data_IF_537254970406
#
_entry.id   IF_537254970406
#
_cell.length_a   1.000
_cell.length_b   1.000
_cell.length_c   1.000
_cell.angle_alpha   90.00
_cell.angle_beta   90.00
_cell.angle_gamma   90.00
#
_symmetry.space_group_name_H-M   'P 1'
#
loop_
_entity.id
_entity.type
_entity.pdbx_description
1 polymer ?
#
# COMPACT_ATOMS: atom_id res chain seq x y z
N UNK A 1 25.17 0.93 -7.57
CA UNK A 1 24.59 0.47 -6.29
C UNK A 1 23.94 -1.04 -6.69
N UNK A 2 24.18 -1.67 -6.13
CA UNK A 2 23.88 -3.75 -6.12
C UNK A 2 22.69 -4.13 -5.25
N UNK A 3 21.34 -3.58 -5.89
CA UNK A 3 20.00 -3.40 -5.19
C UNK A 3 19.85 -5.03 -4.41
N UNK A 4 20.38 -5.87 -5.09
CA UNK A 4 20.08 -7.16 -4.89
C UNK A 4 20.90 -7.38 -3.52
N UNK A 5 21.74 -7.43 -3.20
CA UNK A 5 23.12 -7.29 -2.07
C UNK A 5 22.21 -6.36 -0.94
N UNK A 6 21.90 -5.45 -1.35
CA UNK A 6 21.39 -4.75 -0.16
C UNK A 6 20.22 -5.27 -0.08
N UNK A 7 18.98 -5.98 -0.57
CA UNK A 7 17.91 -6.17 -0.04
C UNK A 7 18.21 -7.49 0.49
N UNK A 8 19.08 -8.40 0.11
CA UNK A 8 19.29 -9.52 1.56
C UNK A 8 19.75 -9.24 2.07
N UNK A 9 20.39 -7.98 2.87
CA UNK A 9 21.16 -7.58 3.80
C UNK A 9 19.63 -7.26 5.14
N UNK A 10 18.51 -6.99 4.02
CA UNK A 10 17.29 -6.51 4.90
C UNK A 10 16.31 -7.77 5.10
N UNK A 11 16.60 -8.64 4.82
CA UNK A 11 15.67 -10.45 4.55
C UNK A 11 15.07 -10.00 6.43
N UNK A 12 15.93 -9.89 7.65
CA UNK A 12 15.22 -9.94 8.81
C UNK A 12 14.46 -8.67 8.89
N UNK A 13 15.03 -7.78 8.67
CA UNK A 13 13.72 -6.48 8.55
C UNK A 13 12.34 -6.43 8.14
N UNK A 14 12.88 -6.94 6.88
CA UNK A 14 11.39 -6.92 5.76
C UNK A 14 10.72 -8.72 6.82
N UNK A 15 11.06 -9.43 6.83
CA UNK A 15 10.01 -10.50 7.67
C UNK A 15 9.37 -10.58 9.17
N UNK A 16 10.05 -9.18 9.77
CA UNK A 16 9.62 -8.28 10.91
C UNK A 16 8.60 -7.58 10.52
N UNK A 17 8.58 -6.61 9.98
CA UNK A 17 7.70 -5.69 9.51
C UNK A 17 6.30 -6.36 9.00
N UNK A 18 6.74 -7.29 7.62
CA UNK A 18 5.50 -8.26 7.91
C UNK A 18 4.93 -8.34 8.27
N UNK A 19 5.14 -9.56 9.44
CA UNK A 19 4.68 -9.96 10.26
C UNK A 19 4.07 -9.34 11.59
N UNK A 20 4.75 -8.34 11.64
CA UNK A 20 3.81 -7.03 12.41
C UNK A 20 2.72 -6.51 12.01
N UNK A 21 2.78 -6.02 10.65
CA UNK A 21 1.71 -5.59 9.43
C UNK A 21 0.52 -6.58 9.80
N UNK A 22 0.62 -7.82 9.32
CA UNK A 22 -0.25 -9.17 9.25
C UNK A 22 -1.27 -9.11 10.89
N UNK A 23 -0.21 -8.92 11.75
CA UNK A 23 -0.74 -9.58 13.11
C UNK A 23 -1.48 -8.05 13.82
N UNK A 24 -1.08 -6.87 12.96
CA UNK A 24 -2.24 -6.04 13.40
C UNK A 24 -2.76 -5.14 12.32
N UNK A 25 -3.81 -6.00 11.41
CA UNK A 25 -4.26 -5.57 10.37
C UNK A 25 -5.40 -4.34 10.24
N UNK A 26 -5.58 -3.36 9.76
CA UNK A 26 -6.93 -2.28 9.63
C UNK A 26 -7.55 -2.31 8.51
N UNK A 27 -8.78 -1.93 8.69
CA UNK A 27 -9.73 -2.23 7.96
C UNK A 27 -9.40 -0.48 6.44
N UNK A 28 -9.38 -0.05 5.56
CA UNK A 28 -9.89 0.77 4.41
C UNK A 28 -10.56 1.87 5.43
N UNK A 29 -9.44 3.02 4.95
CA UNK A 29 -10.17 4.50 6.18
C UNK A 29 -9.90 4.55 7.68
N UNK A 30 -9.06 3.18 7.92
CA UNK A 30 -8.95 3.07 9.46
C UNK A 30 -7.84 2.58 10.00
N UNK A 31 -6.55 3.04 9.14
CA UNK A 31 -5.54 2.25 9.15
C UNK A 31 -4.56 3.25 10.17
N UNK A 32 -4.89 4.13 11.17
CA UNK A 32 -4.15 4.57 11.93
C UNK A 32 -2.86 4.18 12.68
N UNK A 33 -3.00 2.91 13.17
CA UNK A 33 -2.18 2.39 13.76
C UNK A 33 -0.95 1.95 13.01
N UNK A 34 -1.39 1.41 11.51
CA UNK A 34 -0.72 1.05 10.31
C UNK A 34 0.27 2.26 10.08
N UNK A 35 -0.79 3.50 9.21
CA UNK A 35 0.16 4.45 9.20
C UNK A 35 0.99 5.11 10.40
N UNK A 36 0.64 5.22 11.47
CA UNK A 36 1.39 5.43 12.89
C UNK A 36 3.12 4.78 12.65
N UNK A 37 2.99 3.31 12.81
CA UNK A 37 3.76 2.60 12.46
C UNK A 37 4.87 3.10 11.64
N UNK A 38 4.04 2.99 9.91
CA UNK A 38 5.13 3.48 9.02
C UNK A 38 5.42 4.54 9.15
N UNK A 39 5.39 5.62 9.47
CA UNK A 39 5.82 7.46 9.88
C UNK A 39 6.85 6.92 11.34
N UNK A 40 6.91 6.21 11.81
CA UNK A 40 8.08 6.26 12.59
C UNK A 40 9.04 5.60 12.67
N UNK A 41 8.95 4.54 11.35
CA UNK A 41 9.78 3.57 10.46
C UNK A 41 10.59 4.68 9.52
N UNK A 42 9.85 5.48 8.61
CA UNK A 42 10.11 6.45 7.97
C UNK A 42 10.82 7.27 8.38
N UNK A 43 10.72 8.06 9.71
CA UNK A 43 11.55 8.77 10.56
C UNK A 43 12.68 8.49 11.05
N UNK A 44 12.45 7.07 11.41
CA UNK A 44 13.71 6.54 12.10
C UNK A 44 15.02 6.37 10.59
N UNK A 45 14.75 6.31 9.68
CA UNK A 45 15.95 6.12 8.58
C UNK A 45 15.88 7.31 8.32
N UNK A 46 15.18 8.93 8.94
CA UNK A 46 15.78 10.14 8.19
C UNK A 46 15.24 10.33 7.65
N UNK A 47 14.00 9.80 6.68
CA UNK A 47 12.83 10.19 5.57
C UNK A 47 12.30 11.61 6.13
N UNK A 48 12.09 12.55 5.26
CA UNK A 48 11.04 13.37 5.20
C UNK A 48 9.79 12.84 5.00
N UNK A 49 8.45 12.74 5.78
CA UNK A 49 7.12 12.22 5.49
C UNK A 49 6.17 13.19 5.92
N UNK A 50 5.07 13.34 5.01
CA UNK A 50 4.32 13.95 4.63
C UNK A 50 2.90 13.25 5.27
N UNK A 51 2.16 13.85 5.70
CA UNK A 51 1.23 13.08 6.31
C UNK A 51 -0.30 14.38 6.36
N UNK A 52 -1.57 13.20 6.42
CA UNK A 52 -2.93 14.05 6.28
C UNK A 52 -3.63 14.34 7.27
N UNK A 53 -4.44 15.59 7.53
CA UNK A 53 -5.05 15.43 8.57
C UNK A 53 -6.53 14.59 8.43
N UNK A 54 -7.13 14.29 7.18
CA UNK A 54 -8.07 13.88 6.42
C UNK A 54 -8.25 12.46 6.27
N UNK A 55 -7.15 12.14 5.94
CA UNK A 55 -6.47 10.77 5.06
C UNK A 55 -5.55 9.99 6.26
N UNK A 56 -5.95 8.60 6.23
CA UNK A 56 -4.77 7.55 6.77
C UNK A 56 -3.67 7.19 5.33
N UNK A 57 -2.68 6.49 5.71
CA UNK A 57 -1.31 6.69 4.79
C UNK A 57 -0.38 7.73 5.00
N UNK A 58 0.48 7.91 4.06
CA UNK A 58 1.61 8.90 4.33
C UNK A 58 2.83 8.84 2.93
N UNK A 59 3.29 9.85 2.64
CA UNK A 59 4.31 9.76 1.80
C UNK A 59 5.73 10.13 2.14
N UNK A 60 6.90 9.09 2.51
CA UNK A 60 7.74 9.35 2.11
C UNK A 60 8.76 10.18 1.15
N UNK A 61 9.56 11.37 1.48
CA UNK A 61 9.96 11.81 0.36
C UNK A 61 11.93 11.71 0.43
N UNK A 62 12.39 10.81 0.00
CA UNK A 62 13.96 10.85 -0.59
C UNK A 62 14.58 11.99 -1.59
N UNK A 63 15.34 12.69 -1.20
CA UNK A 63 15.47 13.84 -2.01
C UNK A 63 17.21 13.67 -2.61
N UNK A 64 17.39 13.07 -3.51
CA UNK A 64 18.72 12.63 -4.06
C UNK A 64 19.73 14.20 -4.35
N UNK A 65 20.74 13.86 -4.35
CA UNK A 65 22.18 14.77 -4.25
C UNK A 65 22.15 15.63 -5.31
N UNK A 66 21.65 14.93 -6.68
CA UNK A 66 21.66 15.14 -7.54
C UNK A 66 20.14 15.79 -8.60
N UNK A 67 20.49 16.53 -9.41
CA UNK A 67 19.00 16.86 -10.03
C UNK A 67 18.61 15.53 -10.73
N UNK A 68 17.33 15.22 -11.10
CA UNK A 68 16.65 13.91 -11.94
C UNK A 68 15.79 14.49 -11.85
N UNK A 69 14.65 13.17 -11.71
CA UNK A 69 13.12 13.20 -12.10
C UNK A 69 12.90 12.72 -10.51
N UNK A 70 11.47 12.81 -10.73
CA UNK A 70 10.80 12.43 -9.62
C UNK A 70 10.06 11.25 -9.90
N UNK A 71 10.50 10.14 -9.14
CA UNK A 71 9.43 9.10 -9.48
C UNK A 71 9.24 7.98 -7.67
N UNK A 72 7.76 7.60 -8.17
CA UNK A 72 7.04 7.26 -6.82
C UNK A 72 7.09 5.39 -6.84
N UNK A 73 7.09 5.11 -5.87
CA UNK A 73 6.85 3.60 -5.25
C UNK A 73 5.45 3.44 -4.66
N UNK A 74 4.94 2.44 -4.61
CA UNK A 74 3.28 2.85 -4.21
C UNK A 74 3.42 1.38 -3.60
N UNK A 75 2.88 1.42 -2.12
CA UNK A 75 2.05 0.16 -1.42
C UNK A 75 1.10 0.37 -0.49
N UNK A 76 0.23 -0.13 -1.40
CA UNK A 76 -1.21 -0.10 -0.18
C UNK A 76 -1.12 -0.37 1.02
N UNK A 77 -1.80 -0.53 1.74
CA UNK A 77 -1.83 -0.22 3.57
C UNK A 77 -2.87 -0.81 4.38
N UNK A 78 -4.17 -1.36 3.98
CA UNK A 78 -5.45 -1.72 3.97
C UNK A 78 -5.12 -3.30 4.38
N UNK A 79 -6.32 -3.94 4.96
CA UNK A 79 -6.57 -5.30 4.94
C UNK A 79 -8.12 -5.44 5.18
N UNK A 80 -8.35 -6.97 4.74
CA UNK A 80 -10.05 -7.18 4.33
C UNK A 80 -10.56 -7.53 5.73
N UNK A 81 -11.59 -7.36 5.37
CA UNK A 81 -13.07 -7.91 6.09
C UNK A 81 -13.21 -9.22 6.73
N UNK A 82 -11.82 -10.06 6.43
CA UNK A 82 -12.03 -11.38 6.45
C UNK A 82 -11.72 -11.98 8.20
N UNK A 83 -12.35 -13.16 8.38
CA UNK A 83 -11.54 -14.05 9.78
C UNK A 83 -10.19 -15.01 9.47
N UNK A 84 -9.07 -14.76 9.72
CA UNK A 84 -8.47 -15.60 9.42
C UNK A 84 -8.49 -17.02 10.21
N UNK A 85 -8.31 -18.09 9.34
CA UNK A 85 -8.30 -19.45 9.97
C UNK A 85 -7.06 -19.88 9.92
N UNK A 86 -5.98 -19.20 9.76
CA UNK A 86 -4.38 -19.87 9.76
C UNK A 86 -4.04 -19.78 11.35
N UNK A 87 -3.01 -20.63 11.26
CA UNK A 87 -2.43 -21.28 12.34
C UNK A 87 -0.58 -20.45 12.42
N UNK A 88 -0.52 -19.79 12.85
CA UNK A 88 0.82 -18.65 12.40
C UNK A 88 1.13 -17.89 14.26
N UNK A 89 2.61 -17.62 14.43
CA UNK A 89 3.11 -17.29 15.20
C UNK A 89 2.95 -15.60 15.11
N UNK A 90 2.04 -15.22 14.17
CA UNK A 90 2.19 -13.70 13.56
C UNK A 90 0.64 -13.18 12.91
N UNK A 91 -0.26 -14.60 13.39
CA UNK A 91 -1.57 -14.18 13.23
C UNK A 91 -2.60 -12.74 13.55
N UNK A 92 -3.33 -12.28 12.75
CA UNK A 92 -4.57 -11.38 13.02
C UNK A 92 -4.88 -11.32 14.65
N UNK A 93 -4.24 -10.30 14.99
CA UNK A 93 -4.82 -9.81 16.57
C UNK A 93 -6.29 -9.28 16.63
N UNK A 94 -6.58 -8.65 14.99
CA UNK A 94 -7.95 -8.22 15.48
C UNK A 94 -9.03 -8.88 14.39
N UNK A 95 -10.08 -9.45 15.43
CA UNK A 95 -11.12 -10.18 14.92
C UNK A 95 -11.72 -9.64 14.41
N UNK A 96 -12.07 -10.76 13.12
CA UNK A 96 -12.59 -10.21 11.76
C UNK A 96 -11.99 -9.69 10.42
N UNK A 97 -10.35 -9.73 10.60
CA UNK A 97 -9.90 -8.68 9.55
C UNK A 97 -8.76 -9.09 9.62
N UNK A 98 -8.12 -9.28 8.33
CA UNK A 98 -6.74 -10.21 8.21
C UNK A 98 -6.37 -9.28 6.45
N UNK A 99 -5.06 -9.74 6.47
CA UNK A 99 -4.32 -9.21 5.64
C UNK A 99 -4.49 -9.94 4.45
N UNK A 100 -5.52 -10.59 3.89
CA UNK A 100 -5.55 -11.79 2.87
C UNK A 100 -5.33 -11.35 1.45
N UNK A 101 -4.98 -9.67 0.98
CA UNK A 101 -4.61 -9.46 -0.60
C UNK A 101 -3.13 -9.24 -0.48
N UNK A 102 -2.14 -9.29 0.90
CA UNK A 102 -0.80 -9.24 1.00
C UNK A 102 -0.12 -8.36 1.03
N UNK A 103 -1.34 -7.12 1.51
CA UNK A 103 -0.57 -5.30 1.72
C UNK A 103 0.35 -5.31 2.67
N UNK A 104 0.57 -6.32 3.76
CA UNK A 104 1.80 -6.20 4.23
C UNK A 104 2.86 -6.81 3.70
N UNK A 105 2.97 -7.75 2.54
CA UNK A 105 4.05 -8.04 2.27
C UNK A 105 4.53 -6.44 1.39
N UNK A 106 3.73 -5.74 0.69
CA UNK A 106 3.61 -4.62 -0.10
C UNK A 106 4.36 -3.45 0.69
N UNK A 107 3.56 -3.43 2.27
CA UNK A 107 4.29 -2.22 2.99
C UNK A 107 5.46 -2.67 3.64
N UNK A 108 5.60 -3.86 4.03
CA UNK A 108 7.18 -4.23 4.33
C UNK A 108 8.42 -3.86 2.77
N UNK A 109 8.15 -4.53 1.90
CA UNK A 109 8.86 -4.29 0.93
C UNK A 109 9.19 -2.63 0.84
N UNK A 110 8.53 -1.38 0.68
CA UNK A 110 8.57 -0.34 0.41
C UNK A 110 9.14 0.14 2.12
N UNK A 111 8.64 0.09 3.07
CA UNK A 111 10.07 0.24 3.68
C UNK A 111 11.42 -0.23 3.42
N UNK A 112 11.49 -1.23 3.27
CA UNK A 112 12.73 -1.64 3.12
C UNK A 112 13.64 -0.93 1.80
N UNK A 113 12.99 -0.91 0.79
CA UNK A 113 13.49 0.22 0.00
C UNK A 113 13.70 1.45 0.13
N UNK A 114 12.45 2.01 1.16
CA UNK A 114 12.86 3.48 1.60
C UNK A 114 13.95 3.35 2.58
N UNK A 115 14.19 2.58 3.53
CA UNK A 115 15.38 2.48 4.50
C UNK A 115 17.04 2.10 3.01
N UNK A 116 17.06 1.40 2.10
CA UNK A 116 18.24 0.96 1.33
C UNK A 116 18.23 2.27 0.49
N UNK A 117 16.83 3.14 -0.08
CA UNK A 117 17.46 4.31 -0.52
C UNK A 117 18.09 5.54 0.08
N UNK A 118 17.29 5.73 1.23
CA UNK A 118 17.49 6.69 2.12
C UNK A 118 19.25 6.92 2.45
N UNK A 119 19.49 5.38 3.00
CA UNK A 119 21.14 4.73 3.31
C UNK A 119 21.91 5.52 2.31
N UNK A 120 21.71 4.93 0.98
CA UNK A 120 22.19 5.61 -0.15
C UNK A 120 21.85 7.20 -1.50
N UNK A 121 21.56 7.77 0.02
CA UNK A 121 20.30 8.67 -0.83
C UNK A 121 21.94 9.89 -1.71
N UNK A 122 23.10 9.69 -1.49
CA UNK A 122 23.84 10.51 -1.86
C UNK A 122 24.52 10.39 -3.85
N UNK A 123 23.87 8.60 -4.07
CA UNK A 123 23.71 8.51 -5.48
C UNK A 123 22.85 8.46 -5.77
N UNK A 124 22.03 9.14 -5.21
CA UNK A 124 20.29 8.97 -5.90
C UNK A 124 20.28 10.53 -6.68
N UNK A 125 20.17 10.57 -7.94
CA UNK A 125 19.62 11.70 -8.79
C UNK A 125 18.03 11.61 -8.93
N UNK A 126 17.37 13.23 -8.89
CA UNK A 126 16.12 13.28 -8.52
C UNK A 126 15.63 12.83 -6.95
N UNK A 127 14.11 12.81 -7.11
CA UNK A 127 13.48 12.53 -5.81
C UNK A 127 13.18 11.10 -5.98
N UNK A 128 12.71 10.27 -5.36
CA UNK A 128 11.84 8.77 -4.91
C UNK A 128 10.87 9.82 -3.78
N UNK A 129 9.36 9.51 -4.32
CA UNK A 129 8.21 9.69 -3.20
C UNK A 129 7.79 7.80 -2.99
N UNK A 130 8.18 7.71 -1.88
CA UNK A 130 7.08 6.11 -1.30
C UNK A 130 5.99 6.56 -0.86
N UNK A 131 4.77 6.46 -1.39
CA UNK A 131 3.49 6.44 -1.34
C UNK A 131 2.64 5.14 -0.15
N UNK A 132 2.60 5.41 0.76
CA UNK A 132 1.78 4.26 1.43
C UNK A 132 0.06 4.72 1.28
N UNK A 133 -0.19 3.87 0.27
CA UNK A 133 -1.85 3.84 0.09
C UNK A 133 -3.16 3.44 1.12
N UNK A 134 -3.62 4.46 1.56
CA UNK A 134 -4.78 4.00 2.05
C UNK A 134 -6.02 3.07 1.10
N UNK A 135 -6.88 2.65 1.77
CA UNK A 135 -8.05 1.77 1.36
C UNK A 135 -7.76 0.97 -0.22
N UNK A 136 -7.34 0.70 -0.60
CA UNK A 136 -7.12 0.12 -1.90
C UNK A 136 -8.18 -1.18 -2.28
N UNK A 137 -8.47 -1.43 -1.68
CA UNK A 137 -10.05 -2.54 -1.51
C UNK A 137 -11.07 -1.77 -1.66
N UNK A 138 -11.21 -0.61 -1.50
CA UNK A 138 -12.47 0.78 -1.56
C UNK A 138 -12.75 0.73 -3.01
N UNK A 139 -11.55 0.97 -3.96
CA UNK A 139 -11.61 0.72 -4.97
C UNK A 139 -11.44 2.69 -5.32
N UNK A 140 -11.81 3.46 -4.74
CA UNK A 140 -11.72 5.25 -4.94
C UNK A 140 -11.00 6.02 -4.48
N UNK A 141 -10.43 5.53 -3.38
CA UNK A 141 -9.87 6.48 -2.46
C UNK A 141 -8.61 6.58 -2.99
N UNK A 142 -8.10 6.35 -3.89
CA UNK A 142 -6.40 7.04 -4.55
C UNK A 142 -6.31 7.94 -5.28
N UNK A 143 -7.72 8.61 -5.38
CA UNK A 143 -7.87 10.03 -6.05
C UNK A 143 -7.79 11.10 -5.10
N UNK A 144 -7.63 10.67 -3.63
CA UNK A 144 -7.58 11.75 -2.57
C UNK A 144 -5.95 11.95 -2.66
N UNK A 145 -5.00 11.47 -2.90
CA UNK A 145 -3.24 11.67 -3.22
C UNK A 145 -3.56 12.47 -4.54
N UNK A 146 -4.62 12.62 -5.53
CA UNK A 146 -4.19 13.19 -7.29
C UNK A 146 -4.85 14.47 -6.47
N UNK A 147 -6.11 14.69 -6.33
CA UNK A 147 -6.72 15.71 -5.53
C UNK A 147 -5.84 16.34 -4.78
N UNK A 148 -5.13 16.02 -4.31
CA UNK A 148 -3.92 16.52 -3.10
C UNK A 148 -2.92 17.24 -3.79
N UNK A 149 -2.62 16.53 -5.46
CA UNK A 149 -0.72 17.34 -5.67
C UNK A 149 -0.16 16.76 -5.61
N UNK A 150 -0.51 15.41 -4.90
CA UNK A 150 0.44 14.56 -4.16
C UNK A 150 1.49 13.88 -5.55
N UNK A 151 1.20 13.84 -7.01
CA UNK A 151 1.61 13.71 -8.18
C UNK A 151 2.08 14.28 -9.19
N UNK A 152 1.74 16.00 -8.86
CA UNK A 152 1.71 17.02 -10.06
C UNK A 152 3.24 16.70 -10.29
N UNK A 153 4.31 16.61 -9.46
CA UNK A 153 5.60 16.40 -9.60
C UNK A 153 6.47 15.27 -10.06
N UNK A 154 5.49 14.46 -10.18
CA UNK A 154 6.03 12.68 -10.43
C UNK A 154 6.13 12.59 -11.60
N UNK A 155 7.33 12.23 -12.72
CA UNK A 155 7.20 11.86 -13.69
C UNK A 155 6.82 10.34 -13.97
N UNK A 156 6.73 9.11 -12.86
CA UNK A 156 7.04 8.06 -12.83
C UNK A 156 5.91 7.44 -11.65
N UNK A 157 5.32 6.31 -11.84
CA UNK A 157 4.55 5.20 -10.44
C UNK A 157 5.23 3.96 -11.09
N UNK A 158 5.44 3.49 -9.51
CA UNK A 158 5.80 1.96 -9.87
C UNK A 158 4.64 1.41 -8.71
N UNK A 159 4.15 0.38 -9.03
CA UNK A 159 3.66 -0.06 -8.05
C UNK A 159 3.73 -1.92 -8.47
N UNK A 160 3.96 -2.71 -6.86
CA UNK A 160 3.62 -4.33 -7.41
C UNK A 160 2.50 -5.16 -6.30
N UNK A 161 2.00 -6.18 -6.90
CA UNK A 161 1.67 -6.91 -6.12
C UNK A 161 1.96 -8.50 -6.03
N UNK A 162 2.00 -8.85 -4.88
CA UNK A 162 2.13 -10.22 -4.77
C UNK A 162 1.38 -11.28 -5.44
N UNK A 163 1.59 -12.36 -5.38
CA UNK A 163 0.05 -13.59 -6.55
C UNK A 163 0.28 -14.58 -6.08
N UNK A 164 -0.54 -15.21 -5.33
CA UNK A 164 -0.57 -16.45 -4.50
C UNK A 164 -0.21 -17.29 -5.72
N UNK A 165 -0.68 -17.61 -6.93
CA UNK A 165 -0.99 -18.31 -8.25
C UNK A 165 0.83 -18.61 -8.99
N UNK A 166 1.23 -17.68 -8.20
CA UNK A 166 2.75 -17.80 -9.18
C UNK A 166 3.78 -18.05 -8.17
N UNK A 167 4.65 -18.81 -8.88
CA UNK A 167 5.58 -19.86 -8.29
C UNK A 167 6.55 -18.42 -7.82
N UNK A 168 6.92 -18.50 -6.06
CA UNK A 168 8.12 -18.10 -5.65
C UNK A 168 9.24 -17.70 -6.00
N UNK A 169 10.19 -16.41 -6.33
CA UNK A 169 11.37 -15.86 -7.00
C UNK A 169 10.76 -15.57 -8.22
N UNK A 170 9.39 -15.60 -8.90
CA UNK A 170 9.52 -15.20 -9.96
C UNK A 170 8.86 -13.83 -10.21
N UNK A 171 8.35 -13.01 -11.07
CA UNK A 171 7.97 -11.48 -11.32
C UNK A 171 7.65 -11.59 -12.85
N UNK A 172 6.24 -11.16 -12.91
CA UNK A 172 5.68 -10.98 -14.68
C UNK A 172 5.68 -9.62 -14.24
N UNK A 173 6.43 -8.68 -15.50
CA UNK A 173 6.79 -7.53 -16.61
C UNK A 173 5.67 -7.72 -18.02
N UNK A 174 4.62 -8.78 -18.02
CA UNK A 174 4.27 -8.53 -19.67
C UNK A 174 3.28 -7.29 -20.02
N UNK A 175 3.82 -6.88 -21.30
CA UNK A 175 2.52 -5.54 -21.13
C UNK A 175 1.25 -6.07 -21.68
N UNK A 176 0.60 -5.01 -21.36
CA UNK A 176 -0.82 -4.83 -21.78
C UNK A 176 -1.90 -5.04 -20.36
N UNK A 177 -2.91 -5.96 -20.45
CA UNK A 177 -4.21 -5.74 -19.67
C UNK A 177 -3.70 -6.34 -18.56
N UNK A 178 -3.54 -6.13 -16.94
CA UNK A 178 -2.99 -7.14 -15.96
C UNK A 178 -4.16 -6.97 -15.20
N UNK A 179 -5.35 -6.39 -15.17
CA UNK A 179 -6.49 -6.40 -13.75
C UNK A 179 -7.59 -6.18 -14.70
N UNK A 180 -8.54 -6.56 -13.60
CA UNK A 180 -9.70 -6.40 -14.40
C UNK A 180 -10.02 -5.00 -13.83
N UNK A 181 -11.20 -4.35 -14.39
CA UNK A 181 -12.13 -3.35 -14.38
C UNK A 181 -13.18 -3.92 -13.10
N UNK A 182 -13.49 -3.00 -11.91
CA UNK A 182 -14.32 -3.66 -11.31
C UNK A 182 -15.69 -2.05 -11.11
N UNK A 183 -16.96 -2.33 -11.37
CA UNK A 183 -17.95 -1.42 -10.98
C UNK A 183 -18.58 -2.20 -9.55
N UNK A 184 -19.02 -1.28 -9.10
CA UNK A 184 -19.75 -1.28 -8.07
C UNK A 184 -21.42 -0.91 -7.85
N UNK A 185 -22.12 -1.61 -7.62
CA UNK A 185 -23.87 -1.10 -7.49
C UNK A 185 -24.49 -1.68 -6.45
N UNK A 186 -25.31 -0.94 -5.56
CA UNK A 186 -25.89 -1.46 -4.88
C UNK A 186 -27.77 -1.17 -4.83
N UNK A 187 -28.57 -2.53 -5.14
CA UNK A 187 -29.58 -2.64 -4.89
C UNK A 187 -30.35 -2.63 -3.79
N UNK A 188 -31.49 -1.40 -3.27
CA UNK A 188 -31.69 -1.34 -1.69
C UNK A 188 -34.02 -2.19 -2.53
N UNK A 189 -33.51 -3.09 -1.30
CA UNK A 189 -35.31 -3.50 -1.84
C UNK A 189 -35.83 -3.34 0.06
N UNK A 190 -36.90 -3.14 -0.18
CA UNK A 190 -38.04 -3.11 1.14
C UNK A 190 -39.37 -4.59 1.18
N UNK A 191 -39.26 -4.94 2.17
CA UNK A 191 -40.75 -6.00 1.93
C UNK A 191 -41.68 -4.87 2.13
N UNK A 192 -42.36 -4.42 2.31
CA UNK A 192 -43.42 -2.72 2.29
C UNK A 192 -43.46 -2.16 1.09
N UNK A 193 -42.45 -2.05 0.26
CA UNK A 193 -42.68 -1.44 -0.95
C UNK A 193 -43.91 -1.46 -1.58
N UNK A 194 -44.86 -0.23 -2.16
CA UNK A 194 -46.39 -0.36 -3.24
C UNK A 194 -45.32 -0.96 -4.19
N UNK A 195 -46.24 -2.02 -5.05
CA UNK A 195 -45.84 -2.53 -6.63
C UNK A 195 -45.45 -1.55 -7.31
N UNK A 196 -45.66 -0.28 -6.91
CA UNK A 196 -45.82 0.89 -8.54
C UNK A 196 -44.21 1.96 -7.66
N UNK A 197 -43.93 1.48 -6.72
CA UNK A 197 -42.45 2.13 -6.29
C UNK A 197 -41.04 1.47 -6.46
N UNK A 198 -41.54 0.19 -7.23
CA UNK A 198 -40.53 -0.94 -7.47
C UNK A 198 -39.98 -0.66 -9.41
N UNK A 199 -40.21 0.35 -9.67
CA UNK A 199 -39.94 0.37 -11.39
C UNK A 199 -38.47 1.11 -11.25
N UNK A 200 -37.81 0.31 -11.78
CA UNK A 200 -36.35 1.12 -12.48
C UNK A 200 -36.89 1.80 -13.14
N UNK A 201 -36.59 3.13 -13.99
CA UNK A 201 -36.87 3.59 -15.09
C UNK A 201 -35.31 3.09 -15.50
N UNK A 202 -35.02 2.51 -16.36
CA UNK A 202 -33.64 1.95 -17.05
C UNK A 202 -33.69 3.29 -18.15
#
# INVERSE_FOLDING_TARGET
>A
MNFKELALKEESYILEQRRWLHAHPELGTKEYKTTEHIVNELKSFGIEVQVFDDITGCIGIIRGKQPGRTVMLRADIDALPIQEENDCGFCSQNDGVMHACGHDCHTAMLLAAGKMLAANKKQLHGTVKLLFQMAEEIGTESRHYVEKGCLDDVDAVFGQHVWALMDSGKVNFEDGERMACSDRFTTVSYTHLRAHETVLDL
#
